data_IF_730586544431
#
_entry.id   IF_730586544431
#
_cell.length_a   1.000
_cell.length_b   1.000
_cell.length_c   1.000
_cell.angle_alpha   90.00
_cell.angle_beta   90.00
_cell.angle_gamma   90.00
#
_symmetry.space_group_name_H-M   'P 1'
#
loop_
_entity.id
_entity.type
_entity.pdbx_description
1 polymer ?
#
# COMPACT_ATOMS: atom_id res chain seq x y z
N UNK A 1 -28.92 -5.02 6.13
CA UNK A 1 -28.47 -4.34 4.61
C UNK A 1 -27.58 -3.76 5.22
N UNK A 2 -26.33 -4.19 4.62
CA UNK A 2 -25.04 -3.37 5.05
C UNK A 2 -24.66 -2.28 3.71
N UNK A 3 -24.31 -0.93 4.04
CA UNK A 3 -24.05 0.25 3.07
C UNK A 3 -22.90 -0.04 2.44
N UNK A 4 -22.66 -0.24 1.30
CA UNK A 4 -21.45 -0.20 0.52
C UNK A 4 -20.79 0.70 0.33
N UNK A 5 -18.90 0.97 0.61
CA UNK A 5 -18.27 1.42 0.91
C UNK A 5 -17.58 2.58 -0.20
N UNK A 6 -18.15 2.08 -1.44
CA UNK A 6 -18.20 3.28 -2.85
C UNK A 6 -18.73 4.41 -2.45
N UNK A 7 -19.65 4.81 -1.19
CA UNK A 7 -20.40 6.22 -1.55
C UNK A 7 -19.59 7.02 -0.80
N UNK A 8 -18.73 6.60 0.34
CA UNK A 8 -17.92 7.55 1.44
C UNK A 8 -16.65 8.06 0.69
N UNK A 9 -16.03 7.34 -0.37
CA UNK A 9 -15.12 7.37 -0.75
C UNK A 9 -15.55 8.97 -1.66
N UNK A 10 -16.27 8.86 -2.32
CA UNK A 10 -17.19 10.05 -3.47
C UNK A 10 -17.28 10.95 -2.89
N UNK A 11 -17.96 10.86 -1.45
CA UNK A 11 -18.02 12.16 -0.68
C UNK A 11 -17.10 12.67 -0.16
N UNK A 12 -16.08 11.97 -0.03
CA UNK A 12 -14.68 12.51 0.14
C UNK A 12 -13.99 12.95 -0.61
N UNK A 13 -13.82 12.78 -1.98
CA UNK A 13 -13.53 13.32 -2.87
C UNK A 13 -14.29 14.88 -3.42
N UNK A 14 -15.51 14.48 -3.58
CA UNK A 14 -16.01 15.87 -3.76
C UNK A 14 -16.00 17.06 -2.97
N UNK A 15 -16.13 16.47 -1.15
CA UNK A 15 -15.28 17.34 -0.13
C UNK A 15 -13.98 18.19 -0.58
N UNK A 16 -12.65 17.63 -0.54
CA UNK A 16 -11.54 18.26 -1.04
C UNK A 16 -11.92 18.80 -2.27
N UNK A 17 -12.60 18.78 -3.32
CA UNK A 17 -13.23 19.77 -4.31
C UNK A 17 -13.64 20.49 -4.27
N UNK A 18 -14.58 20.78 -3.31
CA UNK A 18 -15.31 21.26 -2.97
C UNK A 18 -14.68 22.39 -2.25
N UNK A 19 -13.86 21.76 -0.95
CA UNK A 19 -13.14 23.19 -0.25
C UNK A 19 -12.14 23.75 -1.12
N UNK A 20 -11.40 23.09 -1.85
CA UNK A 20 -10.25 23.88 -2.91
C UNK A 20 -11.28 25.10 -4.01
N UNK A 21 -12.32 25.07 -4.32
CA UNK A 21 -12.97 25.66 -4.79
C UNK A 21 -13.78 26.94 -4.07
N UNK A 22 -13.98 26.72 -3.24
CA UNK A 22 -14.86 27.44 -2.32
C UNK A 22 -13.57 28.59 -1.57
N UNK A 23 -12.35 28.53 -1.34
CA UNK A 23 -10.58 29.02 -1.12
C UNK A 23 -10.47 29.94 -2.22
N UNK A 24 -10.56 29.27 -3.29
CA UNK A 24 -10.50 30.40 -5.05
C UNK A 24 -11.52 31.36 -4.45
N UNK A 25 -13.08 31.28 -4.39
CA UNK A 25 -14.23 32.29 -4.58
C UNK A 25 -13.73 33.58 -3.84
N UNK A 26 -13.17 33.71 -2.41
CA UNK A 26 -13.28 34.13 -1.31
C UNK A 26 -11.89 35.57 -1.29
N UNK A 27 -11.51 35.16 -2.56
CA UNK A 27 -10.25 35.78 -2.60
C UNK A 27 -9.95 37.32 -4.03
N UNK A 28 -11.03 37.16 -4.92
CA UNK A 28 -10.85 38.42 -5.45
C UNK A 28 -11.54 39.83 -5.51
N UNK A 29 -10.60 40.28 -4.86
CA UNK A 29 -9.88 41.84 -4.78
C UNK A 29 -8.44 41.99 -4.52
N UNK A 30 -7.82 42.38 -5.27
CA UNK A 30 -6.77 42.78 -6.02
C UNK A 30 -5.33 42.80 -5.35
N UNK A 31 -4.66 41.71 -5.93
CA UNK A 31 -2.57 42.55 -5.80
C UNK A 31 -2.15 41.20 -7.04
N UNK A 32 -1.57 41.46 -7.70
CA UNK A 32 -0.37 40.99 -8.12
C UNK A 32 0.47 41.07 -7.29
N UNK A 33 0.81 39.62 -6.87
CA UNK A 33 1.79 39.67 -5.99
C UNK A 33 1.93 38.49 -4.99
N UNK A 34 2.76 37.51 -5.21
CA UNK A 34 2.38 36.67 -3.99
C UNK A 34 1.45 35.57 -3.35
N UNK A 35 1.18 34.26 -3.53
CA UNK A 35 0.39 33.56 -2.97
C UNK A 35 0.36 33.72 -2.01
N UNK A 36 -1.21 34.13 -1.29
CA UNK A 36 -1.72 33.89 0.49
C UNK A 36 -1.10 32.61 1.35
N UNK A 37 -0.59 32.81 2.50
CA UNK A 37 -0.56 31.53 2.97
C UNK A 37 -0.84 30.09 2.84
N UNK A 38 -2.48 30.65 2.85
CA UNK A 38 -3.07 29.01 2.80
C UNK A 38 -2.91 28.95 1.40
N UNK A 39 -2.93 29.57 0.34
CA UNK A 39 -2.70 29.50 -1.40
C UNK A 39 -1.34 28.55 -1.00
N UNK A 40 -0.32 28.96 -0.76
CA UNK A 40 1.31 28.58 -0.75
C UNK A 40 1.15 26.97 0.11
N UNK A 41 0.44 27.31 1.01
CA UNK A 41 0.51 25.81 1.75
C UNK A 41 -0.08 24.90 0.85
N UNK A 42 -1.45 25.08 0.27
CA UNK A 42 -2.40 24.19 -0.70
C UNK A 42 -1.21 24.02 -1.73
N UNK A 43 -0.52 25.01 -2.56
CA UNK A 43 0.39 24.42 -3.51
C UNK A 43 1.76 23.65 -2.79
N UNK A 44 2.13 23.78 -1.81
CA UNK A 44 3.07 22.88 -1.16
C UNK A 44 2.41 21.35 -1.12
N UNK A 45 1.41 21.34 -0.46
CA UNK A 45 0.67 19.82 0.02
C UNK A 45 0.22 19.23 -1.55
N UNK A 46 0.28 20.21 -2.40
CA UNK A 46 0.07 19.59 -3.98
C UNK A 46 1.36 18.94 -4.87
N UNK A 47 2.47 19.67 -4.28
CA UNK A 47 3.58 19.42 -4.87
C UNK A 47 4.62 17.90 -4.09
N UNK A 48 3.97 18.23 -3.03
CA UNK A 48 4.11 16.97 -2.14
C UNK A 48 2.82 15.92 -2.61
N UNK A 49 2.02 15.65 -3.21
CA UNK A 49 1.58 14.77 -3.35
C UNK A 49 1.75 14.54 -4.73
N UNK A 50 2.04 15.31 -5.55
CA UNK A 50 2.62 14.89 -6.75
C UNK A 50 3.90 14.24 -6.96
N UNK A 51 4.46 14.88 -6.41
CA UNK A 51 6.19 14.09 -5.99
C UNK A 51 5.82 12.44 -5.17
N UNK A 52 4.81 11.98 -4.17
CA UNK A 52 4.53 11.11 -3.93
C UNK A 52 4.07 10.17 -5.27
N UNK A 53 3.26 10.52 -5.56
CA UNK A 53 2.41 10.01 -6.73
C UNK A 53 3.46 8.94 -8.03
N UNK A 54 4.39 10.17 -8.53
CA UNK A 54 5.80 9.66 -9.26
C UNK A 54 6.46 8.70 -8.71
N UNK A 55 6.84 8.83 -7.44
CA UNK A 55 7.66 7.77 -6.02
C UNK A 55 6.59 6.78 -6.51
N UNK A 56 5.45 6.55 -6.32
CA UNK A 56 4.39 5.48 -5.99
C UNK A 56 4.86 4.47 -8.01
N UNK A 57 4.33 5.52 -8.34
CA UNK A 57 4.64 4.95 -10.19
C UNK A 57 5.90 4.52 -10.52
N UNK A 58 7.46 5.02 -10.00
CA UNK A 58 8.31 4.91 -10.40
C UNK A 58 9.04 3.39 -9.68
N UNK A 59 8.34 3.24 -8.32
CA UNK A 59 8.44 1.96 -7.31
C UNK A 59 7.51 0.53 -8.00
N UNK A 60 6.59 0.82 -8.32
CA UNK A 60 5.29 0.21 -9.23
C UNK A 60 5.57 -0.52 -10.70
N UNK A 61 6.97 0.14 -11.32
CA UNK A 61 7.38 -0.05 -12.33
C UNK A 61 8.74 -1.72 -12.01
N UNK A 62 9.13 -1.30 -10.80
CA UNK A 62 10.33 -1.97 -10.32
C UNK A 62 9.78 -3.33 -10.06
N UNK A 63 9.98 -4.75 -10.67
CA UNK A 63 9.58 -5.42 -10.41
C UNK A 63 9.33 -6.53 -9.20
N UNK A 64 10.58 -6.07 -8.51
CA UNK A 64 10.15 -6.43 -6.64
C UNK A 64 9.73 -5.63 -6.10
N UNK A 65 9.41 -4.36 -6.22
CA UNK A 65 8.77 -3.59 -5.58
C UNK A 65 7.17 -3.44 -5.54
N UNK A 66 7.10 -4.15 -6.92
CA UNK A 66 5.41 -4.34 -7.26
C UNK A 66 4.85 -5.72 -6.81
N UNK A 67 5.97 -6.40 -6.72
CA UNK A 67 5.84 -8.07 -5.99
C UNK A 67 5.24 -7.88 -4.81
N UNK A 68 6.05 -6.85 -3.89
CA UNK A 68 6.09 -6.54 -2.44
C UNK A 68 5.15 -5.54 -2.32
N UNK A 69 4.70 -4.62 -3.18
CA UNK A 69 3.22 -3.77 -3.24
C UNK A 69 1.72 -5.06 -3.72
N UNK A 70 2.15 -5.95 -4.04
CA UNK A 70 0.78 -6.85 -4.59
C UNK A 70 1.05 -7.98 -2.92
N UNK A 71 1.78 -8.38 -1.95
CA UNK A 71 1.95 -9.35 -1.76
C UNK A 71 1.31 -8.32 -0.04
N UNK A 72 2.13 -7.37 0.00
CA UNK A 72 1.42 -6.71 1.37
C UNK A 72 -0.68 -6.55 0.95
N UNK A 73 -0.61 -6.46 -0.07
CA UNK A 73 -2.00 -5.98 -0.63
C UNK A 73 -2.68 -7.31 -0.48
N UNK A 74 -2.63 -8.30 -0.87
CA UNK A 74 -3.17 -9.67 -0.29
C UNK A 74 -3.23 -10.17 0.75
N UNK A 75 -2.02 -10.05 1.61
CA UNK A 75 -1.71 -9.80 3.52
C UNK A 75 -3.08 -8.66 3.96
N UNK A 76 -3.12 -7.28 3.39
CA UNK A 76 -3.80 -6.53 4.63
C UNK A 76 -4.93 -6.77 4.10
N UNK A 77 -5.90 -7.18 2.48
CA UNK A 77 -6.80 -7.60 2.38
C UNK A 77 -7.24 -8.53 2.99
N UNK A 78 -7.15 -9.67 3.70
CA UNK A 78 -7.77 -10.74 4.10
C UNK A 78 -7.42 -10.32 5.83
N UNK A 79 -6.65 -9.51 6.34
CA UNK A 79 -6.23 -9.32 8.02
C UNK A 79 -7.57 -8.51 8.07
N UNK A 80 -7.84 -7.54 7.03
CA UNK A 80 -8.94 -6.44 6.93
C UNK A 80 -10.37 -7.76 7.03
N UNK A 81 -10.66 -8.55 6.71
CA UNK A 81 -11.30 -9.06 6.48
C UNK A 81 -11.61 -10.05 7.84
N UNK A 82 -10.83 -10.46 8.56
CA UNK A 82 -10.34 -11.39 9.91
C UNK A 82 -9.83 -12.58 8.98
N UNK A 83 -9.70 -12.45 7.78
CA UNK A 83 -9.32 -13.85 7.57
C UNK A 83 -8.12 -14.47 6.97
N UNK A 84 -7.50 -14.17 7.70
CA UNK A 84 -5.52 -14.07 7.71
C UNK A 84 -5.31 -15.45 7.11
N UNK A 85 -5.79 -16.69 7.16
CA UNK A 85 -5.07 -17.94 6.71
C UNK A 85 -5.93 -18.28 5.71
N UNK A 86 -6.12 -17.33 5.13
CA UNK A 86 -7.00 -17.26 3.43
C UNK A 86 -6.16 -16.69 2.56
N UNK A 87 -4.93 -15.38 2.85
CA UNK A 87 -4.08 -15.44 2.43
C UNK A 87 -2.88 -16.50 2.34
N UNK A 88 -2.48 -17.45 3.01
CA UNK A 88 -1.70 -18.36 2.87
C UNK A 88 -1.66 -19.01 1.37
N UNK A 89 -2.38 -19.48 1.29
CA UNK A 89 -2.47 -20.48 -0.57
C UNK A 89 -2.01 -19.32 -1.66
N UNK A 90 -2.80 -18.18 -1.72
CA UNK A 90 -2.05 -17.13 -2.25
C UNK A 90 -0.77 -17.04 -2.87
N UNK A 91 0.18 -16.49 -0.94
CA UNK A 91 1.23 -16.51 -0.94
C UNK A 91 2.13 -18.10 -1.43
N UNK A 92 1.34 -18.93 -1.16
CA UNK A 92 2.45 -20.38 -1.78
C UNK A 92 2.14 -20.47 -3.12
N UNK A 93 1.16 -20.12 -4.10
CA UNK A 93 1.27 -19.92 -5.11
C UNK A 93 1.95 -19.07 -6.08
N UNK A 94 2.16 -18.06 -5.30
CA UNK A 94 3.11 -17.06 -5.93
C UNK A 94 4.63 -17.42 -6.07
N UNK A 95 4.99 -17.75 -4.45
CA UNK A 95 6.17 -18.78 -4.28
C UNK A 95 6.47 -19.88 -5.32
N UNK A 96 5.59 -20.59 -5.66
CA UNK A 96 5.64 -21.87 -6.33
C UNK A 96 6.01 -21.51 -7.83
N UNK A 97 5.38 -20.03 -8.19
CA UNK A 97 5.91 -19.26 -9.19
C UNK A 97 6.94 -18.46 -9.67
N UNK A 98 7.06 -18.48 -8.79
CA UNK A 98 8.51 -17.23 -8.78
C UNK A 98 9.86 -18.58 -8.52
N UNK A 99 10.39 -18.35 -9.70
CA UNK A 99 11.57 -18.86 -10.08
C UNK A 99 12.94 -18.77 -9.16
N UNK A 100 14.24 -18.20 -9.29
CA UNK A 100 15.82 -17.73 -9.04
C UNK A 100 15.23 -16.64 -8.02
N UNK A 101 14.42 -15.69 -7.99
CA UNK A 101 14.45 -14.38 -7.29
C UNK A 101 13.94 -14.68 -5.62
N UNK A 102 15.66 -14.84 -5.40
CA UNK A 102 16.03 -14.89 -3.67
C UNK A 102 15.09 -13.68 -3.05
N UNK A 103 15.27 -12.16 -3.85
CA UNK A 103 14.57 -11.07 -2.94
C UNK A 103 13.10 -11.64 -2.74
N UNK A 104 12.23 -11.51 -3.79
CA UNK A 104 10.75 -11.82 -3.97
C UNK A 104 11.09 -13.32 -3.09
N UNK A 105 11.34 -14.07 -2.69
CA UNK A 105 11.20 -15.58 -2.27
C UNK A 105 11.10 -15.21 -0.63
N UNK A 106 12.57 -14.83 -0.71
CA UNK A 106 12.67 -14.02 1.10
C UNK A 106 10.81 -13.77 1.53
N UNK A 107 10.80 -12.45 0.93
CA UNK A 107 9.65 -11.43 0.83
C UNK A 107 8.65 -12.53 1.34
N UNK A 108 8.38 -13.16 0.20
CA UNK A 108 6.76 -14.32 0.68
C UNK A 108 7.03 -15.42 1.71
N UNK A 109 7.84 -15.68 2.17
CA UNK A 109 8.38 -16.23 3.36
C UNK A 109 8.72 -15.89 4.54
N UNK A 110 8.89 -14.53 4.93
CA UNK A 110 8.96 -13.68 5.97
C UNK A 110 7.19 -13.36 6.06
N UNK A 111 6.27 -13.18 4.86
CA UNK A 111 4.83 -13.41 5.21
C UNK A 111 4.40 -14.88 5.39
N UNK A 112 4.66 -15.80 5.04
CA UNK A 112 4.21 -16.79 5.62
C UNK A 112 4.08 -17.36 6.95
N UNK A 113 5.47 -16.82 7.49
CA UNK A 113 6.17 -17.06 8.82
C UNK A 113 4.62 -16.03 9.48
N UNK A 114 4.74 -14.95 9.58
CA UNK A 114 3.58 -14.59 10.15
C UNK A 114 2.45 -14.72 9.81
N UNK A 115 1.71 -15.12 8.89
CA UNK A 115 0.43 -15.63 8.65
C UNK A 115 0.44 -17.07 9.56
N UNK A 116 1.45 -18.30 9.40
CA UNK A 116 1.55 -18.83 9.85
C UNK A 116 1.41 -18.90 11.71
N UNK A 117 2.28 -18.38 12.08
CA UNK A 117 2.40 -17.96 13.60
C UNK A 117 0.77 -17.35 14.51
N UNK A 118 0.70 -16.31 13.43
CA UNK A 118 -0.59 -15.36 13.87
C UNK A 118 -2.03 -16.93 13.41
N UNK A 119 -1.84 -17.84 12.83
CA UNK A 119 -3.36 -18.58 12.51
C UNK A 119 -2.75 -19.99 13.38
N UNK A 120 -1.62 -20.09 14.19
CA UNK A 120 -1.75 -20.86 15.67
C UNK A 120 -0.49 -22.02 14.32
N UNK A 121 -0.14 -21.78 13.88
CA UNK A 121 0.38 -23.06 13.24
C UNK A 121 2.05 -22.63 13.35
N UNK A 122 2.35 -22.57 14.58
CA UNK A 122 3.85 -22.29 14.70
C UNK A 122 5.16 -23.18 14.45
N UNK A 123 4.65 -24.30 14.27
CA UNK A 123 5.59 -25.45 13.04
C UNK A 123 6.03 -24.80 11.91
N UNK A 124 5.02 -24.62 11.16
CA UNK A 124 5.33 -23.90 9.85
C UNK A 124 5.73 -22.51 9.61
N UNK A 125 5.17 -21.89 10.67
CA UNK A 125 5.76 -20.63 10.63
C UNK A 125 7.93 -20.64 10.82
N UNK A 126 8.43 -21.94 11.56
CA UNK A 126 9.84 -22.38 12.36
C UNK A 126 10.60 -22.61 10.56
N UNK A 127 9.58 -23.56 10.17
CA UNK A 127 10.26 -24.35 8.47
C UNK A 127 10.15 -23.05 7.52
N UNK A 128 9.57 -21.73 7.75
CA UNK A 128 9.95 -20.65 6.59
C UNK A 128 10.69 -19.75 7.08
N UNK A 129 11.24 -19.67 8.49
CA UNK A 129 12.57 -19.18 9.07
C UNK A 129 13.50 -20.11 8.85
N UNK A 130 13.48 -21.55 8.44
CA UNK A 130 14.65 -22.30 8.36
C UNK A 130 15.29 -21.75 7.22
N UNK A 131 13.89 -22.15 6.32
CA UNK A 131 14.20 -21.80 4.73
C UNK A 131 14.82 -20.58 4.35
N UNK A 132 14.40 -19.33 5.45
CA UNK A 132 14.99 -17.86 5.14
C UNK A 132 16.80 -18.09 5.00
N UNK A 133 16.91 -18.70 6.51
CA UNK A 133 18.01 -18.98 7.06
C UNK A 133 19.31 -19.71 5.77
N UNK A 134 18.70 -21.02 5.19
CA UNK A 134 19.33 -21.62 3.91
C UNK A 134 19.14 -21.06 3.05
N UNK A 135 18.49 -20.39 2.60
CA UNK A 135 18.46 -19.98 1.29
C UNK A 135 19.03 -18.65 1.39
N UNK A 136 19.39 -17.66 2.47
CA UNK A 136 20.43 -16.35 2.65
C UNK A 136 22.02 -16.76 3.18
N UNK A 137 21.82 -18.25 3.92
CA UNK A 137 23.43 -18.09 4.61
C UNK A 137 24.44 -19.02 3.28
N UNK A 138 24.08 -19.18 2.29
CA UNK A 138 24.99 -19.68 1.04
C UNK A 138 25.05 -18.50 0.06
#
# INVERSE_FOLDING_TARGET
MHPTPKRLTTWVIALVICLGLLAVAGTSRGQHGMPGEAEMHFIKLMDQYLNLSDRFVALAGEPVSAAYLAIEGIVEIYENRGEKARAIPHLQRILERQGDDRAIRTLIRFKLRDLYNETGHSDKALEELDRIIEENGR
#
